data_IF_447296264306
#
_entry.id   IF_447296264306
#
_cell.length_a   1.000
_cell.length_b   1.000
_cell.length_c   1.000
_cell.angle_alpha   90.00
_cell.angle_beta   90.00
_cell.angle_gamma   90.00
#
_symmetry.space_group_name_H-M   'P 1'
#
loop_
_entity.id
_entity.type
_entity.pdbx_description
1 polymer ?
#
# COMPACT_ATOMS: atom_id res chain seq x y z
N UNK A 1 -16.36 9.81 12.35
CA UNK A 1 -16.61 8.79 11.91
C UNK A 1 -17.22 7.52 12.49
N UNK A 2 -18.17 6.39 12.11
CA UNK A 2 -18.63 5.25 12.76
C UNK A 2 -17.70 4.88 13.13
N UNK A 3 -17.19 4.90 14.89
CA UNK A 3 -15.95 4.13 15.23
C UNK A 3 -16.64 3.37 16.56
N UNK A 4 -18.09 2.97 16.40
CA UNK A 4 -18.63 2.19 17.17
C UNK A 4 -18.01 0.38 17.58
N UNK A 5 -17.55 -0.04 15.89
CA UNK A 5 -17.02 -0.89 15.80
C UNK A 5 -15.93 -0.56 15.19
N UNK A 6 -14.54 -0.03 15.61
CA UNK A 6 -13.56 0.66 14.48
C UNK A 6 -12.91 -1.03 14.15
N UNK A 7 -12.00 -0.70 12.59
CA UNK A 7 -11.70 -1.73 12.12
C UNK A 7 -10.28 -1.32 12.38
N UNK A 8 -9.47 0.49 12.88
CA UNK A 8 -8.22 0.48 12.94
C UNK A 8 -7.91 1.22 13.91
N UNK A 9 -6.75 1.49 14.46
CA UNK A 9 -6.34 2.43 15.38
C UNK A 9 -4.85 3.18 14.97
N UNK A 10 -5.57 4.38 14.85
CA UNK A 10 -4.32 5.51 14.12
C UNK A 10 -4.37 5.65 15.23
N UNK A 11 -2.74 6.27 15.66
CA UNK A 11 -1.78 6.94 17.37
C UNK A 11 -2.86 7.10 18.23
N UNK A 12 -3.32 5.63 18.44
CA UNK A 12 -4.38 5.74 20.07
C UNK A 12 -5.58 6.24 19.41
N UNK A 13 -6.25 6.85 18.58
CA UNK A 13 -7.56 7.10 18.09
C UNK A 13 -8.10 6.13 17.37
N UNK A 14 -9.20 6.09 17.02
CA UNK A 14 -10.22 5.07 16.75
C UNK A 14 -10.48 5.76 15.18
N UNK A 15 -10.26 4.57 14.07
CA UNK A 15 -11.10 5.03 12.62
C UNK A 15 -11.30 3.75 12.19
N UNK A 16 -12.19 3.73 11.52
CA UNK A 16 -12.77 3.20 10.44
C UNK A 16 -14.17 3.03 10.57
N UNK A 17 -14.73 1.42 10.57
CA UNK A 17 -15.95 0.68 11.02
C UNK A 17 -15.76 -0.46 10.32
N UNK A 18 -16.52 -1.69 11.08
CA UNK A 18 -16.65 -3.06 10.79
C UNK A 18 -18.25 -3.13 10.83
N UNK A 19 -19.21 -3.78 9.99
CA UNK A 19 -20.49 -4.51 9.81
C UNK A 19 -20.84 -4.89 11.14
N UNK A 20 -21.90 -5.16 11.75
CA UNK A 20 -22.11 -6.56 12.71
C UNK A 20 -21.67 -7.56 12.91
N UNK A 21 -21.95 -8.08 11.34
CA UNK A 21 -21.39 -9.36 10.34
C UNK A 21 -20.09 -9.62 10.29
N UNK A 22 -19.75 -8.65 10.64
CA UNK A 22 -18.46 -8.26 10.48
C UNK A 22 -17.71 -8.38 9.12
N UNK A 23 -18.81 -8.72 7.77
CA UNK A 23 -18.92 -8.93 6.35
C UNK A 23 -17.94 -7.72 5.75
N UNK A 24 -18.24 -6.55 5.93
CA UNK A 24 -18.08 -5.47 5.84
C UNK A 24 -16.97 -4.44 6.57
N UNK A 25 -15.94 -3.89 5.88
CA UNK A 25 -15.02 -2.71 6.94
C UNK A 25 -14.60 -2.03 5.73
N UNK A 26 -14.23 -0.83 6.42
CA UNK A 26 -13.22 0.49 5.88
C UNK A 26 -12.87 1.05 6.82
N UNK A 27 -11.46 1.71 6.38
CA UNK A 27 -10.83 2.99 6.96
C UNK A 27 -10.60 4.06 6.09
N UNK A 28 -10.08 5.45 6.90
CA UNK A 28 -9.59 6.18 5.91
C UNK A 28 -8.00 5.91 5.50
N UNK A 29 -7.56 5.29 6.62
CA UNK A 29 -6.40 4.52 6.15
C UNK A 29 -6.04 4.18 4.81
N UNK A 30 -5.09 4.91 4.11
CA UNK A 30 -4.63 4.60 2.89
C UNK A 30 -3.45 3.20 3.02
N UNK A 31 -3.26 2.64 1.81
CA UNK A 31 -2.10 1.68 1.75
C UNK A 31 -2.28 0.90 2.72
N UNK A 32 -3.42 0.01 3.56
CA UNK A 32 -3.10 -0.62 4.36
C UNK A 32 -2.74 -1.96 3.88
N UNK A 33 -3.27 -2.57 2.78
CA UNK A 33 -2.91 -3.68 1.57
C UNK A 33 -1.60 -3.34 0.89
N UNK A 34 -0.78 -2.59 0.81
CA UNK A 34 0.44 -2.26 0.37
C UNK A 34 1.83 -2.93 1.75
N UNK A 35 0.80 -3.29 3.08
CA UNK A 35 1.65 -4.05 4.04
C UNK A 35 1.52 -5.42 3.65
N UNK A 36 2.58 -5.59 3.60
CA UNK A 36 2.95 -7.43 3.20
C UNK A 36 1.76 -8.10 4.14
N UNK A 37 2.59 -7.78 5.63
CA UNK A 37 2.31 -8.73 6.60
C UNK A 37 0.47 -8.23 7.29
N UNK A 38 0.06 -7.45 6.89
CA UNK A 38 -0.90 -6.63 6.88
C UNK A 38 -2.24 -7.57 5.95
N UNK A 39 -1.74 -7.74 4.84
CA UNK A 39 -2.13 -8.30 3.55
C UNK A 39 -2.04 -9.92 3.58
N UNK A 40 -0.97 -10.81 4.33
CA UNK A 40 -1.24 -11.95 4.54
C UNK A 40 -1.96 -12.39 5.39
N UNK A 41 -1.72 -11.78 6.72
CA UNK A 41 -2.75 -11.77 7.65
C UNK A 41 -4.30 -12.04 7.41
N UNK A 42 -4.61 -10.99 6.60
CA UNK A 42 -6.13 -10.94 6.05
C UNK A 42 -6.57 -11.57 4.90
N UNK A 43 -5.63 -12.07 3.98
CA UNK A 43 -5.93 -13.31 3.27
C UNK A 43 -5.92 -14.86 4.24
N UNK A 44 -5.31 -14.75 4.97
CA UNK A 44 -5.33 -16.59 5.91
C UNK A 44 -6.98 -16.51 6.84
N UNK A 45 -6.84 -15.02 7.00
CA UNK A 45 -8.49 -15.00 8.00
C UNK A 45 -9.23 -15.05 7.04
N UNK A 46 -9.56 -15.06 5.81
CA UNK A 46 -10.27 -15.63 4.46
C UNK A 46 -9.78 -16.96 4.05
N UNK A 47 -9.30 -17.80 4.65
CA UNK A 47 -9.00 -19.08 4.25
C UNK A 47 -7.77 -19.43 3.46
N UNK A 48 -7.17 -18.14 2.62
CA UNK A 48 -6.29 -17.99 1.30
C UNK A 48 -5.00 -18.53 1.76
N UNK A 49 -4.06 -19.46 1.55
CA UNK A 49 -3.11 -20.12 1.60
C UNK A 49 -1.94 -19.40 0.57
N UNK A 50 -1.14 -18.27 0.24
CA UNK A 50 -0.08 -17.86 -0.27
C UNK A 50 0.10 -16.97 -0.75
N UNK A 51 1.10 -15.73 -1.04
CA UNK A 51 0.44 -14.56 -1.41
C UNK A 51 1.62 -13.45 -0.96
N UNK A 52 2.99 -14.34 -0.45
CA UNK A 52 3.87 -14.01 -0.01
C UNK A 52 4.84 -13.29 -1.50
N UNK A 53 4.71 -12.26 -2.25
CA UNK A 53 4.98 -11.27 -3.29
C UNK A 53 5.03 -10.41 -2.44
N UNK A 54 6.52 -9.74 -2.19
CA UNK A 54 7.08 -8.56 -1.98
C UNK A 54 6.62 -7.36 -3.01
N UNK A 55 5.36 -7.09 -2.67
CA UNK A 55 4.66 -6.02 -4.16
C UNK A 55 5.35 -4.73 -4.12
N UNK A 56 6.40 -4.75 -3.11
CA UNK A 56 6.95 -3.33 -2.49
C UNK A 56 8.23 -3.18 -3.82
N UNK A 57 9.13 -4.29 -3.08
CA UNK A 57 9.95 -4.92 -4.33
C UNK A 57 9.80 -4.68 -5.71
N UNK A 58 8.69 -5.07 -6.07
CA UNK A 58 8.27 -5.35 -7.74
C UNK A 58 7.90 -4.03 -7.84
N UNK A 59 7.31 -3.26 -7.11
CA UNK A 59 7.14 -1.71 -7.56
C UNK A 59 8.59 -0.92 -7.57
N UNK A 60 9.31 -1.33 -6.51
CA UNK A 60 10.53 -0.34 -6.79
C UNK A 60 11.48 -0.85 -7.66
N UNK A 61 11.22 -1.95 -7.94
CA UNK A 61 12.38 -2.69 -9.44
C UNK A 61 11.24 -2.65 -10.92
N UNK A 62 10.21 -1.93 -10.53
CA UNK A 62 9.46 -1.65 -11.87
C UNK A 62 9.67 0.42 -12.27
N UNK A 63 10.51 0.50 -11.18
CA UNK A 63 10.40 2.32 -11.27
C UNK A 63 11.52 2.06 -11.58
N UNK A 64 12.64 1.72 -11.29
CA UNK A 64 14.28 1.67 -11.23
C UNK A 64 14.30 1.22 -12.78
N UNK A 65 13.56 0.24 -13.68
CA UNK A 65 13.87 0.36 -14.45
C UNK A 65 13.24 1.04 -16.00
N UNK A 66 11.84 1.60 -15.16
CA UNK A 66 11.38 2.90 -16.37
C UNK A 66 12.81 4.28 -16.21
N UNK A 67 13.18 4.56 -14.66
CA UNK A 67 14.44 5.20 -14.40
C UNK A 67 15.64 5.41 -15.54
N UNK A 68 16.11 4.03 -15.48
CA UNK A 68 17.19 3.49 -16.33
C UNK A 68 16.95 3.44 -17.78
N UNK A 69 15.52 3.07 -18.19
CA UNK A 69 14.98 3.43 -19.79
C UNK A 69 15.03 5.00 -19.78
N UNK A 70 14.57 5.85 -19.02
CA UNK A 70 14.76 7.48 -19.39
C UNK A 70 16.29 8.13 -19.40
N UNK A 71 17.33 7.51 -18.64
CA UNK A 71 18.58 7.93 -18.33
C UNK A 71 19.26 7.67 -19.70
N UNK A 72 18.65 6.30 -20.33
CA UNK A 72 18.91 6.03 -21.84
C UNK A 72 18.68 6.78 -23.11
N UNK A 73 17.58 7.22 -22.86
CA UNK A 73 16.94 7.87 -23.91
C UNK A 73 17.06 9.85 -23.16
N UNK A 74 17.03 10.43 -22.36
CA UNK A 74 17.15 11.69 -22.06
C UNK A 74 18.34 12.12 -21.53
N UNK A 75 18.96 13.39 -21.66
CA UNK A 75 20.26 14.12 -20.84
C UNK A 75 18.99 14.68 -19.64
N UNK A 76 18.88 13.85 -18.60
CA UNK A 76 18.09 13.98 -17.19
C UNK A 76 19.15 15.18 -16.98
N UNK A 77 20.87 15.08 -16.33
CA UNK A 77 21.69 16.39 -16.34
C UNK A 77 21.23 17.53 -16.85
N UNK A 78 20.86 17.92 -18.03
CA UNK A 78 20.67 19.24 -18.52
C UNK A 78 18.77 19.50 -18.45
N UNK A 79 18.00 18.08 -17.90
CA UNK A 79 16.86 18.57 -17.43
C UNK A 79 16.56 19.11 -16.12
N UNK A 80 17.38 18.22 -15.46
CA UNK A 80 17.63 19.14 -13.74
C UNK A 80 18.01 20.40 -14.02
N UNK A 81 19.36 20.92 -14.83
CA UNK A 81 19.88 21.92 -14.59
C UNK A 81 19.25 22.88 -14.83
N UNK A 82 17.72 22.83 -15.98
CA UNK A 82 16.85 23.84 -16.24
C UNK A 82 15.99 24.28 -14.88
N UNK A 83 15.32 22.76 -14.27
CA UNK A 83 14.41 23.31 -13.54
C UNK A 83 14.77 23.76 -12.24
N UNK A 84 16.50 24.55 -12.31
CA UNK A 84 16.71 25.57 -10.77
C UNK A 84 16.81 26.68 -11.42
#
# INVERSE_FOLDING_TARGET
TDTARPSTILNGAQDGAVSADGKVMGTYLHGLFSADAFRAAYLESLGVKGGGIDYRAEVEKALDEVAAELERHLDCDAIFGLAR
#
